data_IF_872627710753
#
_entry.id   IF_872627710753
#
_cell.length_a   1.000
_cell.length_b   1.000
_cell.length_c   1.000
_cell.angle_alpha   90.00
_cell.angle_beta   90.00
_cell.angle_gamma   90.00
#
_symmetry.space_group_name_H-M   'P 1'
#
loop_
_entity.id
_entity.type
_entity.pdbx_description
1 polymer ?
#
# COMPACT_ATOMS: atom_id res chain seq x y z
N UNK A 1 -10.54 -14.16 -19.13
CA UNK A 1 -9.99 -13.08 -19.70
C UNK A 1 -9.55 -12.88 -21.10
N UNK A 2 -8.75 -13.64 -22.08
CA UNK A 2 -8.34 -13.45 -23.52
C UNK A 2 -10.00 -13.74 -24.02
N UNK A 3 -10.35 -15.16 -24.06
CA UNK A 3 -12.00 -15.24 -24.43
C UNK A 3 -12.95 -14.19 -24.51
N UNK A 4 -12.85 -13.69 -23.21
CA UNK A 4 -14.14 -12.14 -22.84
C UNK A 4 -14.03 -11.08 -23.54
N UNK A 5 -12.51 -10.82 -23.73
CA UNK A 5 -12.22 -9.07 -24.08
C UNK A 5 -12.49 -9.85 -25.97
N UNK A 6 -11.97 -10.91 -26.61
CA UNK A 6 -12.26 -11.27 -28.05
C UNK A 6 -13.44 -10.91 -28.36
N UNK A 7 -14.53 -12.19 -27.55
CA UNK A 7 -16.04 -12.17 -27.90
C UNK A 7 -16.85 -11.06 -27.31
N UNK A 8 -16.74 -10.02 -26.45
CA UNK A 8 -17.68 -8.78 -26.19
C UNK A 8 -16.90 -7.82 -27.31
N UNK A 9 -15.63 -7.49 -27.14
CA UNK A 9 -15.21 -6.28 -27.43
C UNK A 9 -14.42 -6.61 -28.92
N UNK A 10 -14.26 -7.64 -29.61
CA UNK A 10 -13.62 -7.91 -30.48
C UNK A 10 -11.90 -7.09 -30.29
N UNK A 11 -11.45 -7.60 -29.04
CA UNK A 11 -9.78 -6.85 -28.71
C UNK A 11 -9.27 -8.63 -28.45
N UNK A 12 -7.88 -9.06 -29.15
CA UNK A 12 -7.06 -9.71 -28.53
C UNK A 12 -6.26 -9.00 -27.84
N UNK A 13 -5.28 -9.78 -26.87
CA UNK A 13 -4.18 -9.42 -26.12
C UNK A 13 -2.65 -10.45 -26.29
N UNK A 14 -1.87 -9.96 -26.39
CA UNK A 14 -0.51 -10.28 -26.82
C UNK A 14 0.47 -9.99 -26.16
N UNK A 15 1.39 -10.91 -25.52
CA UNK A 15 2.67 -10.13 -25.26
C UNK A 15 3.59 -9.63 -26.55
N UNK A 16 4.30 -8.34 -26.26
CA UNK A 16 4.97 -7.93 -27.33
C UNK A 16 6.15 -6.67 -26.27
N UNK A 17 7.16 -6.70 -27.56
CA UNK A 17 8.44 -6.10 -26.58
C UNK A 17 7.91 -4.43 -27.11
N UNK A 18 8.16 -3.56 -26.12
CA UNK A 18 7.73 -2.06 -25.95
C UNK A 18 8.98 -1.34 -25.60
N UNK A 19 8.43 -0.23 -26.02
CA UNK A 19 9.72 0.64 -25.35
C UNK A 19 9.86 0.81 -23.96
N UNK A 20 10.94 1.12 -23.06
CA UNK A 20 10.97 0.97 -22.00
C UNK A 20 10.54 2.05 -21.32
N UNK A 21 9.74 1.56 -20.09
CA UNK A 21 8.39 2.55 -19.40
C UNK A 21 6.90 1.95 -19.58
N UNK A 22 7.10 1.40 -21.10
CA UNK A 22 5.70 1.46 -21.34
C UNK A 22 5.10 0.01 -21.09
N UNK A 23 4.60 0.03 -20.36
CA UNK A 23 3.71 -1.44 -19.91
C UNK A 23 2.54 -2.17 -20.62
N UNK A 24 1.43 -1.13 -21.30
CA UNK A 24 0.69 -1.55 -22.68
C UNK A 24 0.47 -0.55 -23.82
N UNK A 25 0.26 -1.27 -24.79
CA UNK A 25 0.18 -0.20 -25.65
C UNK A 25 -1.23 -0.96 -26.44
N UNK A 26 -1.92 0.05 -26.87
CA UNK A 26 -3.41 -0.51 -28.18
C UNK A 26 -3.05 -0.12 -29.36
N UNK A 27 -2.70 -1.44 -30.51
CA UNK A 27 -3.22 -0.87 -31.64
C UNK A 27 -3.66 0.09 -32.25
N UNK A 28 -3.61 1.01 -33.13
CA UNK A 28 -4.30 1.97 -33.97
C UNK A 28 -5.65 1.73 -34.07
N UNK A 29 -5.72 0.36 -34.38
CA UNK A 29 -7.41 -0.13 -34.94
C UNK A 29 -7.94 -0.59 -33.51
N UNK A 30 -7.31 -0.22 -32.78
CA UNK A 30 -7.91 -0.55 -31.40
C UNK A 30 -8.39 -2.26 -31.17
N UNK A 31 -7.84 -3.04 -31.59
CA UNK A 31 -7.63 -4.72 -31.92
C UNK A 31 -7.20 -4.98 -30.91
N UNK A 32 -5.73 -4.97 -30.64
CA UNK A 32 -4.77 -5.70 -30.30
C UNK A 32 -3.92 -4.93 -28.92
N UNK A 33 -4.28 -5.44 -27.92
CA UNK A 33 -3.85 -5.07 -26.06
C UNK A 33 -2.35 -5.62 -26.24
N UNK A 34 -2.09 -5.34 -26.54
CA UNK A 34 -0.42 -5.38 -26.71
C UNK A 34 0.61 -5.09 -24.88
N UNK A 35 0.44 -6.28 -24.26
CA UNK A 35 1.08 -5.84 -23.12
C UNK A 35 2.83 -6.62 -22.97
N UNK A 36 3.81 -5.49 -22.60
CA UNK A 36 5.25 -5.52 -22.42
C UNK A 36 5.68 -7.12 -21.43
N UNK A 37 6.68 -7.93 -22.53
CA UNK A 37 7.17 -8.94 -22.07
C UNK A 37 7.80 -8.51 -21.00
N UNK A 38 8.28 -7.88 -20.72
CA UNK A 38 9.42 -7.97 -19.53
C UNK A 38 8.62 -7.61 -17.93
N UNK A 39 7.25 -7.31 -18.07
CA UNK A 39 6.83 -7.31 -17.04
C UNK A 39 6.37 -8.53 -16.31
N UNK A 40 6.66 -8.94 -14.69
CA UNK A 40 6.27 -10.13 -14.49
C UNK A 40 4.73 -10.41 -14.37
N UNK A 41 4.21 -11.69 -14.29
CA UNK A 41 3.19 -12.18 -15.06
C UNK A 41 1.74 -11.86 -14.27
N UNK A 42 2.18 -11.18 -13.06
CA UNK A 42 0.50 -11.05 -11.97
C UNK A 42 0.71 -9.01 -12.58
N UNK A 43 1.90 -8.59 -12.77
CA UNK A 43 1.74 -7.48 -13.22
C UNK A 43 1.07 -6.96 -14.79
N UNK A 44 1.51 -8.17 -15.31
CA UNK A 44 1.16 -8.00 -16.85
C UNK A 44 -0.85 -8.37 -16.64
N UNK A 45 -1.37 -9.40 -16.29
CA UNK A 45 -2.65 -9.99 -16.00
C UNK A 45 -3.38 -8.55 -15.36
N UNK A 46 -2.59 -7.54 -14.46
CA UNK A 46 -3.15 -6.44 -13.72
C UNK A 46 -3.41 -5.63 -14.78
N UNK A 47 -2.77 -5.63 -15.36
CA UNK A 47 -2.50 -4.18 -16.77
C UNK A 47 -3.95 -4.68 -17.80
N UNK A 48 -3.99 -5.83 -17.98
CA UNK A 48 -4.84 -6.49 -19.06
C UNK A 48 -6.14 -6.46 -18.28
N UNK A 49 -6.35 -6.30 -16.97
CA UNK A 49 -7.42 -6.93 -16.01
C UNK A 49 -8.08 -4.95 -15.71
N UNK A 50 -6.79 -3.99 -15.61
CA UNK A 50 -7.05 -3.05 -15.62
C UNK A 50 -7.62 -1.97 -16.84
N UNK A 51 -6.75 -2.47 -17.79
CA UNK A 51 -7.62 -2.33 -19.32
C UNK A 51 -9.30 -2.68 -19.48
N UNK A 52 -9.43 -4.26 -19.16
CA UNK A 52 -11.15 -4.18 -19.21
C UNK A 52 -11.81 -3.54 -18.76
N UNK A 53 -11.35 -3.35 -17.30
CA UNK A 53 -12.35 -2.12 -16.32
C UNK A 53 -12.75 -0.72 -17.31
N UNK A 54 -11.20 -0.40 -17.66
CA UNK A 54 -11.67 0.69 -18.42
C UNK A 54 -12.67 0.61 -19.86
N UNK A 55 -12.81 -0.73 -20.06
CA UNK A 55 -14.21 -1.03 -21.25
C UNK A 55 -15.30 -1.20 -21.01
N UNK A 56 -15.31 -1.89 -19.58
CA UNK A 56 -16.70 -2.44 -18.86
C UNK A 56 -17.37 -1.82 -18.10
N UNK A 57 -15.99 -1.19 -17.08
CA UNK A 57 -16.94 -0.37 -15.88
C UNK A 57 -16.97 1.28 -15.94
N UNK A 58 -17.08 1.51 -17.39
CA UNK A 58 -16.30 2.83 -17.89
C UNK A 58 -17.86 3.94 -17.24
N UNK A 59 -18.72 3.33 -17.73
CA UNK A 59 -20.11 4.26 -17.14
C UNK A 59 -20.05 4.17 -15.36
N UNK A 60 -19.80 3.41 -14.62
CA UNK A 60 -20.17 3.26 -13.34
C UNK A 60 -19.00 3.96 -12.81
N UNK A 61 -18.21 3.68 -13.40
CA UNK A 61 -16.95 4.72 -12.67
C UNK A 61 -17.23 6.11 -13.34
N UNK A 62 -18.06 6.75 -14.04
CA UNK A 62 -18.40 8.04 -14.63
C UNK A 62 -19.33 8.48 -13.55
N UNK A 63 -20.07 7.76 -12.88
CA UNK A 63 -21.57 8.06 -12.48
C UNK A 63 -20.62 8.07 -10.50
N UNK A 64 -19.91 7.07 -10.54
CA UNK A 64 -19.19 7.59 -9.49
C UNK A 64 -18.56 8.49 -9.16
N UNK A 65 -18.03 9.34 -10.50
CA UNK A 65 -16.80 10.49 -9.92
C UNK A 65 -17.77 11.53 -10.20
N UNK A 66 -19.00 11.59 -10.75
CA UNK A 66 -20.04 12.58 -11.16
C UNK A 66 -20.39 13.49 -9.88
N UNK A 67 -20.59 11.87 -8.77
CA UNK A 67 -21.01 11.98 -7.75
C UNK A 67 -20.54 12.58 -6.39
N UNK A 68 -18.90 12.40 -6.74
CA UNK A 68 -18.11 12.45 -6.17
C UNK A 68 -17.82 14.09 -6.03
N UNK A 69 -17.22 14.65 -4.08
CA UNK A 69 -16.66 16.31 -4.44
C UNK A 69 -15.48 16.50 -4.47
N UNK A 70 -14.64 15.56 -5.58
CA UNK A 70 -13.62 15.94 -5.64
C UNK A 70 -13.37 17.13 -7.06
N UNK A 71 -12.46 17.72 -6.96
CA UNK A 71 -11.64 18.69 -7.56
C UNK A 71 -11.98 18.52 -9.22
N UNK A 72 -12.36 19.63 -9.59
CA UNK A 72 -12.86 19.75 -11.32
C UNK A 72 -11.58 19.19 -12.15
N UNK A 73 -10.14 19.36 -11.34
CA UNK A 73 -8.78 19.94 -12.80
C UNK A 73 -8.44 18.28 -12.97
N UNK A 74 -7.51 17.67 -12.05
CA UNK A 74 -6.79 16.90 -12.42
C UNK A 74 -7.64 15.67 -11.79
N UNK A 75 -8.13 15.95 -10.76
CA UNK A 75 -8.66 14.34 -9.62
C UNK A 75 -9.72 13.53 -10.18
N UNK A 76 -10.86 13.96 -11.53
CA UNK A 76 -11.17 13.36 -12.28
C UNK A 76 -10.56 11.75 -12.72
N UNK A 77 -9.65 12.31 -13.90
CA UNK A 77 -8.92 11.35 -14.54
C UNK A 77 -7.56 10.47 -13.25
N UNK A 78 -7.62 11.12 -12.43
CA UNK A 78 -6.60 10.68 -11.37
C UNK A 78 -7.44 8.87 -10.50
N UNK A 79 -8.99 9.51 -10.38
CA UNK A 79 -10.54 8.71 -9.77
C UNK A 79 -10.32 7.76 -11.05
N UNK A 80 -10.66 7.77 -11.81
CA UNK A 80 -10.97 7.15 -13.06
C UNK A 80 -9.66 5.80 -13.09
N UNK A 81 -8.72 6.22 -13.02
CA UNK A 81 -7.38 5.16 -12.90
C UNK A 81 -7.46 4.58 -11.37
N UNK A 82 -7.51 4.92 -10.58
CA UNK A 82 -8.02 3.96 -9.62
C UNK A 82 -9.03 3.03 -9.06
N UNK A 83 -10.32 3.59 -9.74
CA UNK A 83 -11.47 2.87 -9.60
C UNK A 83 -11.01 1.76 -11.01
N UNK A 84 -10.15 1.58 -11.88
CA UNK A 84 -10.23 1.18 -12.71
C UNK A 84 -9.06 -0.32 -12.02
N UNK A 85 -8.43 0.29 -11.57
CA UNK A 85 -7.38 -0.21 -10.29
C UNK A 85 -7.91 -1.08 -9.59
N UNK A 86 -9.18 -0.49 -8.99
CA UNK A 86 -10.08 -1.46 -7.62
C UNK A 86 -10.73 -2.37 -8.87
N UNK A 87 -11.13 -2.49 -9.85
CA UNK A 87 -11.70 -2.87 -10.67
C UNK A 87 -11.26 -4.35 -10.84
N UNK A 88 -10.24 -3.93 -11.34
CA UNK A 88 -9.13 -4.67 -11.70
C UNK A 88 -8.69 -6.15 -10.61
N UNK A 89 -8.46 -5.40 -9.06
CA UNK A 89 -8.22 -5.94 -8.17
C UNK A 89 -9.37 -6.93 -7.84
N UNK A 90 -10.41 -6.40 -8.26
CA UNK A 90 -11.64 -7.14 -7.60
C UNK A 90 -12.26 -8.31 -8.14
N UNK A 91 -12.26 -7.97 -9.80
CA UNK A 91 -11.65 -9.15 -11.13
C UNK A 91 -10.58 -10.37 -10.97
N UNK A 92 -9.33 -9.76 -10.23
CA UNK A 92 -8.30 -10.98 -9.63
C UNK A 92 -8.26 -11.45 -8.94
N UNK A 93 -9.31 -10.92 -8.31
CA UNK A 93 -9.63 -11.54 -6.16
C UNK A 93 -10.85 -10.99 -6.00
N UNK A 94 -12.01 -11.86 -6.39
CA UNK A 94 -12.81 -11.99 -6.58
C UNK A 94 -13.93 -11.52 -4.93
N UNK A 95 -14.33 -11.15 -4.35
CA UNK A 95 -14.60 -10.60 -3.07
C UNK A 95 -15.14 -11.80 -2.11
N UNK A 96 -15.98 -12.61 -2.18
CA UNK A 96 -16.23 -13.84 -1.25
C UNK A 96 -15.18 -14.99 -1.10
N UNK A 97 -14.62 -15.16 -2.41
CA UNK A 97 -13.35 -16.46 -2.48
C UNK A 97 -12.05 -15.69 -1.61
N UNK A 98 -11.94 -14.31 -2.40
CA UNK A 98 -10.65 -13.62 -1.13
C UNK A 98 -10.84 -13.45 0.00
N UNK A 99 -12.25 -13.13 0.60
CA UNK A 99 -12.39 -12.60 1.90
C UNK A 99 -12.27 -13.84 2.66
N UNK A 100 -12.97 -15.51 2.13
CA UNK A 100 -12.81 -16.48 2.87
C UNK A 100 -11.35 -16.94 2.64
N UNK A 101 -10.62 -16.83 1.79
CA UNK A 101 -9.00 -16.91 1.76
C UNK A 101 -8.37 -16.15 2.52
N UNK A 102 -8.67 -15.00 2.92
CA UNK A 102 -7.79 -14.46 3.93
C UNK A 102 -8.34 -14.63 5.57
N UNK A 103 -9.67 -15.09 5.96
CA UNK A 103 -10.07 -15.61 7.15
C UNK A 103 -9.51 -16.84 6.99
N UNK A 104 -9.28 -18.13 6.40
CA UNK A 104 -8.69 -19.36 6.04
C UNK A 104 -7.53 -18.78 6.38
N UNK A 105 -6.53 -18.64 5.95
CA UNK A 105 -5.35 -18.30 6.18
C UNK A 105 -4.56 -17.39 7.24
N UNK A 106 -5.59 -16.83 7.78
CA UNK A 106 -5.64 -15.54 8.83
C UNK A 106 -4.59 -14.63 8.31
N UNK A 107 -4.94 -14.54 7.40
CA UNK A 107 -4.46 -12.92 6.30
C UNK A 107 -3.31 -12.82 6.15
N UNK A 108 -2.16 -14.35 5.79
CA UNK A 108 -1.27 -14.67 5.39
C UNK A 108 -1.20 -14.59 4.04
N UNK A 109 -0.38 -12.96 3.78
CA UNK A 109 -0.50 -11.98 2.81
C UNK A 109 -0.14 -13.07 1.54
N UNK A 110 1.66 -13.68 1.81
CA UNK A 110 1.94 -14.21 0.97
C UNK A 110 1.68 -15.81 0.20
N UNK A 111 0.74 -16.77 1.11
CA UNK A 111 -0.38 -17.45 1.55
C UNK A 111 -1.20 -17.20 0.43
N UNK A 112 -1.84 -16.13 0.29
CA UNK A 112 -3.20 -15.48 -0.28
C UNK A 112 -2.55 -15.36 -1.38
N UNK A 113 -1.31 -14.61 -1.92
CA UNK A 113 -0.97 -14.22 -2.72
C UNK A 113 -0.39 -15.15 -3.90
N UNK A 114 -0.27 -16.40 -3.35
CA UNK A 114 -0.10 -17.50 -4.21
C UNK A 114 -1.27 -18.21 -4.56
N UNK A 115 -2.11 -18.07 -3.98
CA UNK A 115 -3.55 -18.79 -4.32
C UNK A 115 -4.26 -18.00 -5.53
N UNK A 116 -4.05 -16.71 -5.37
CA UNK A 116 -4.81 -15.56 -6.82
C UNK A 116 -3.35 -15.53 -7.83
N UNK A 117 -2.55 -15.95 -7.70
CA UNK A 117 -1.31 -15.49 -8.64
C UNK A 117 -1.30 -14.35 -8.60
N UNK A 118 -0.85 -13.21 -7.60
CA UNK A 118 -0.91 -12.39 -7.15
C UNK A 118 0.50 -11.49 -6.80
N UNK A 119 0.63 -10.09 -6.80
CA UNK A 119 1.89 -10.27 -5.64
C UNK A 119 1.64 -9.35 -4.39
N UNK A 120 2.45 -9.50 -3.39
CA UNK A 120 2.31 -9.01 -2.01
C UNK A 120 1.56 -7.93 -1.75
N UNK A 121 1.79 -6.38 -2.40
CA UNK A 121 1.23 -5.24 -2.26
C UNK A 121 -0.26 -5.39 -3.00
N UNK A 122 -0.57 -5.72 -3.99
CA UNK A 122 -1.93 -6.45 -5.12
C UNK A 122 -2.88 -6.97 -4.00
N UNK A 123 -2.33 -7.94 -2.89
CA UNK A 123 -2.86 -8.74 -1.88
C UNK A 123 -3.18 -7.54 -1.06
N UNK A 124 -2.59 -6.59 -0.04
CA UNK A 124 -2.26 -6.25 0.43
C UNK A 124 -3.44 -4.84 0.56
N UNK A 125 -3.67 -4.86 -0.85
CA UNK A 125 -4.36 -3.52 -1.23
C UNK A 125 -5.90 -3.72 -1.56
N UNK A 126 -5.93 -4.82 -1.82
CA UNK A 126 -7.01 -5.61 -1.86
C UNK A 126 -7.90 -6.44 -0.10
N UNK A 127 -7.06 -6.53 0.53
CA UNK A 127 -7.72 -6.65 2.15
C UNK A 127 -7.94 -5.28 2.57
N UNK A 128 -7.47 -4.00 1.91
CA UNK A 128 -7.89 -2.63 2.51
C UNK A 128 -9.64 -2.18 1.92
N UNK A 129 -9.94 -3.07 0.84
CA UNK A 129 -11.33 -3.09 0.27
C UNK A 129 -12.00 -3.98 0.87
N UNK A 130 -12.09 -4.95 1.89
CA UNK A 130 -13.06 -5.79 2.19
C UNK A 130 -13.88 -5.30 3.51
N UNK A 131 -14.77 -4.28 2.80
CA UNK A 131 -15.64 -3.48 3.81
C UNK A 131 -16.85 -3.39 3.42
N UNK A 132 -17.94 -4.93 2.75
CA UNK A 132 -18.79 -5.05 2.09
C UNK A 132 -19.84 -4.80 3.82
N UNK A 133 -21.23 -4.41 3.34
CA UNK A 133 -21.64 -4.46 4.80
C UNK A 133 -22.26 -5.95 5.47
N UNK A 134 -22.37 -7.08 4.49
CA UNK A 134 -22.82 -8.30 5.00
C UNK A 134 -21.25 -9.22 4.85
N UNK A 135 -20.40 -8.66 4.60
CA UNK A 135 -19.28 -9.74 4.70
C UNK A 135 -17.54 -8.79 5.31
N UNK A 136 -17.49 -8.01 6.76
CA UNK A 136 -16.30 -7.35 6.31
C UNK A 136 -15.55 -8.23 6.79
N UNK A 137 -14.25 -7.84 6.56
CA UNK A 137 -12.78 -8.34 6.99
C UNK A 137 -12.20 -7.77 7.93
N UNK A 138 -11.00 -7.67 8.77
CA UNK A 138 -10.31 -6.94 9.42
C UNK A 138 -10.37 -5.63 8.84
N UNK A 139 -10.37 -4.37 9.46
CA UNK A 139 -10.40 -3.10 9.07
C UNK A 139 -8.66 -2.91 9.01
N UNK A 140 -8.15 -2.48 7.47
CA UNK A 140 -6.39 -2.76 7.91
C UNK A 140 -6.04 -1.47 7.01
N UNK A 141 -5.07 -0.60 7.54
CA UNK A 141 -4.45 0.27 7.33
C UNK A 141 -3.81 -0.18 6.24
N UNK A 142 -2.41 0.32 4.99
CA UNK A 142 -1.57 0.18 3.97
C UNK A 142 -1.12 1.39 3.65
N UNK A 143 0.13 1.70 3.90
CA UNK A 143 0.71 2.76 3.46
C UNK A 143 2.26 2.27 2.61
N UNK A 144 2.34 2.90 1.45
CA UNK A 144 3.48 2.42 0.90
C UNK A 144 4.43 3.92 0.40
N UNK A 145 5.92 3.41 0.81
CA UNK A 145 7.47 4.42 0.75
C UNK A 145 7.91 4.03 0.17
N UNK A 146 8.45 4.76 -0.73
CA UNK A 146 10.21 4.61 -1.58
C UNK A 146 11.00 5.16 -0.19
N UNK A 147 12.37 5.20 -0.67
CA UNK A 147 13.38 4.84 0.38
C UNK A 147 13.83 6.04 1.07
N UNK A 148 13.17 7.73 -0.46
CA UNK A 148 13.65 8.38 0.50
C UNK A 148 11.99 9.47 1.17
N UNK A 149 11.52 8.27 1.87
CA UNK A 149 10.22 8.64 2.64
C UNK A 149 8.99 9.14 1.80
N UNK A 150 8.99 9.18 0.65
CA UNK A 150 7.62 9.70 -0.17
C UNK A 150 6.85 8.53 -0.21
N UNK A 151 5.34 8.75 0.02
CA UNK A 151 4.32 7.76 0.71
C UNK A 151 3.59 8.31 -0.63
N UNK A 152 3.46 6.80 -1.73
CA UNK A 152 2.83 6.97 -2.80
C UNK A 152 1.55 6.24 -3.03
N UNK A 153 0.98 5.69 -1.64
CA UNK A 153 -0.64 4.80 -1.28
C UNK A 153 -0.97 5.19 0.81
N UNK A 154 -1.91 5.74 0.79
CA UNK A 154 -2.36 5.66 1.70
C UNK A 154 -4.00 5.05 1.93
N UNK A 155 -4.00 4.56 2.57
CA UNK A 155 -4.88 4.20 3.42
C UNK A 155 -5.32 3.56 5.46
N UNK A 156 -6.03 4.16 5.56
CA UNK A 156 -6.12 4.20 7.14
C UNK A 156 -7.67 4.20 7.59
N UNK A 157 -8.22 2.80 6.82
CA UNK A 157 -9.55 2.06 7.69
C UNK A 157 -9.43 1.88 9.01
N UNK A 158 -7.99 1.25 9.59
CA UNK A 158 -7.91 0.86 10.95
C UNK A 158 -8.16 1.94 11.61
N UNK A 159 -8.35 3.23 11.58
CA UNK A 159 -7.92 4.64 12.57
C UNK A 159 -6.38 4.96 12.26
N UNK A 160 -5.54 3.95 12.03
CA UNK A 160 -4.32 4.58 12.03
C UNK A 160 -3.68 5.91 11.25
N UNK A 161 -3.63 7.19 11.83
CA UNK A 161 -2.96 8.50 11.33
C UNK A 161 -1.49 8.87 10.06
N UNK A 162 -2.13 8.71 8.74
CA UNK A 162 -1.01 8.50 7.95
C UNK A 162 -0.86 9.91 7.38
N UNK A 163 0.57 10.60 7.34
CA UNK A 163 0.80 12.00 7.35
C UNK A 163 0.16 12.11 5.40
N UNK A 164 -0.63 13.53 5.07
CA UNK A 164 -0.99 13.79 4.14
C UNK A 164 0.44 14.68 3.42
N UNK A 165 1.24 15.54 3.62
CA UNK A 165 1.95 16.38 2.95
C UNK A 165 3.51 15.98 3.46
N UNK A 166 3.45 14.95 4.21
CA UNK A 166 5.24 14.70 4.06
C UNK A 166 5.43 12.90 4.60
N UNK A 167 6.58 12.63 4.33
CA UNK A 167 6.52 11.26 4.85
C UNK A 167 6.22 11.28 6.19
N UNK A 168 6.48 9.71 7.04
CA UNK A 168 6.08 8.83 8.06
C UNK A 168 6.66 9.03 8.98
N UNK A 169 6.78 8.76 10.51
CA UNK A 169 7.80 8.88 11.22
C UNK A 169 8.79 8.19 10.86
N UNK A 170 10.27 7.95 11.15
CA UNK A 170 11.19 7.10 10.20
C UNK A 170 10.97 5.92 11.43
N UNK A 171 11.00 5.97 12.67
CA UNK A 171 10.90 4.82 13.52
C UNK A 171 9.79 3.50 13.31
N UNK A 172 8.63 3.87 11.92
CA UNK A 172 7.87 3.06 11.98
C UNK A 172 8.02 2.26 10.85
N UNK A 173 7.89 0.76 10.95
CA UNK A 173 8.52 -0.52 10.44
C UNK A 173 8.52 -0.43 8.87
N UNK A 174 7.80 0.28 8.06
CA UNK A 174 7.57 0.54 6.59
C UNK A 174 8.89 0.96 6.59
N UNK A 175 10.00 1.70 7.11
CA UNK A 175 11.39 1.95 7.21
C UNK A 175 12.41 1.38 7.30
N UNK A 176 11.97 0.67 8.60
CA UNK A 176 12.82 -0.45 8.70
C UNK A 176 13.25 -1.50 8.22
N UNK A 177 12.09 -1.63 7.41
CA UNK A 177 11.92 -3.18 6.09
C UNK A 177 12.77 -3.07 4.44
N UNK A 178 13.61 -1.45 4.67
CA UNK A 178 14.45 -1.41 3.62
C UNK A 178 15.56 -2.47 3.80
N UNK A 179 15.90 -2.16 5.32
CA UNK A 179 17.24 -3.22 6.21
C UNK A 179 17.30 -4.44 5.94
N UNK A 180 15.93 -4.55 5.31
CA UNK A 180 15.95 -6.70 5.35
C UNK A 180 14.83 -6.86 4.31
N UNK A 181 14.98 -6.58 2.76
CA UNK A 181 14.78 -7.08 2.12
C UNK A 181 14.05 -8.28 1.45
N UNK A 182 12.80 -8.26 0.84
CA UNK A 182 11.86 -9.63 0.96
C UNK A 182 11.30 -10.01 2.31
N UNK A 183 12.19 -9.70 3.56
CA UNK A 183 11.58 -10.26 4.88
C UNK A 183 10.39 -9.50 5.10
N UNK A 184 9.33 -10.38 5.98
CA UNK A 184 8.38 -9.24 6.37
C UNK A 184 9.00 -8.91 7.93
N UNK A 185 8.82 -7.99 8.41
CA UNK A 185 8.87 -7.45 9.77
C UNK A 185 8.04 -7.28 10.61
N UNK A 186 7.74 -7.15 11.78
CA UNK A 186 6.24 -7.01 12.87
C UNK A 186 7.09 -5.80 13.76
N UNK A 187 5.76 -4.81 14.16
CA UNK A 187 5.84 -3.74 14.82
C UNK A 187 4.18 -3.37 15.34
N UNK A 188 4.78 -3.52 17.01
CA UNK A 188 3.25 -2.58 17.62
C UNK A 188 4.38 -1.32 17.58
N UNK A 189 2.96 -0.28 17.29
CA UNK A 189 3.02 0.84 16.66
C UNK A 189 2.22 1.62 17.99
N UNK A 190 2.59 2.53 18.39
CA UNK A 190 1.79 3.41 19.22
C UNK A 190 1.94 4.89 18.99
N UNK A 191 0.79 5.51 18.46
CA UNK A 191 0.45 6.55 17.89
C UNK A 191 0.44 7.61 19.31
N UNK A 192 0.77 8.80 18.81
CA UNK A 192 0.76 9.86 20.50
C UNK A 192 -0.65 10.19 20.99
N UNK A 193 -1.99 9.24 20.48
CA UNK A 193 -3.12 9.71 21.24
C UNK A 193 -3.22 7.94 21.98
N UNK A 194 -1.87 7.08 22.69
CA UNK A 194 -2.28 6.24 23.31
C UNK A 194 -2.96 4.85 22.22
N UNK A 195 -3.21 5.17 21.00
CA UNK A 195 -3.61 3.83 20.12
C UNK A 195 -2.71 3.37 19.73
N UNK A 196 -3.02 1.65 19.68
CA UNK A 196 -1.61 0.72 19.46
C UNK A 196 -2.14 0.09 18.31
N UNK A 197 -1.23 -0.44 17.09
CA UNK A 197 -1.07 -0.83 16.00
C UNK A 197 -0.48 -1.97 15.58
N UNK A 198 -0.73 -3.32 15.37
CA UNK A 198 -0.46 -3.78 15.02
C UNK A 198 -0.18 -4.05 13.55
N UNK A 199 1.37 -4.07 13.27
CA UNK A 199 1.86 -3.60 11.88
C UNK A 199 2.46 -4.15 11.11
N UNK A 200 2.68 -5.25 10.04
CA UNK A 200 3.95 -5.75 9.46
C UNK A 200 4.20 -4.42 7.89
N UNK A 201 5.61 -4.94 7.49
CA UNK A 201 5.75 -3.97 6.48
C UNK A 201 6.86 -5.45 5.79
N UNK A 202 7.03 -4.91 4.33
CA UNK A 202 7.74 -5.36 3.83
C UNK A 202 8.44 -5.01 2.72
N UNK A 203 9.81 -4.47 2.10
CA UNK A 203 10.34 -4.32 0.98
C UNK A 203 10.42 -4.79 -0.05
N UNK A 204 10.53 -4.56 -1.45
CA UNK A 204 10.60 -5.58 -2.79
C UNK A 204 10.83 -3.92 -3.60
N UNK A 205 11.41 -4.64 -4.61
CA UNK A 205 12.08 -3.92 -5.84
C UNK A 205 11.25 -4.14 -7.39
N UNK A 206 11.49 -3.07 -8.08
CA UNK A 206 10.06 -3.31 -9.03
C UNK A 206 11.17 -2.76 -10.49
N UNK A 207 10.91 -3.08 -11.75
CA UNK A 207 11.79 -2.61 -12.96
C UNK A 207 13.22 -2.69 -13.22
N UNK A 208 13.88 -2.50 -14.08
CA UNK A 208 15.03 -2.76 -14.70
C UNK A 208 15.29 -4.28 -14.86
N UNK A 209 14.45 -4.96 -15.48
CA UNK A 209 14.63 -6.23 -15.43
C UNK A 209 16.11 -7.14 -16.71
N UNK A 210 17.18 -6.11 -16.10
CA UNK A 210 18.34 -6.26 -17.44
C UNK A 210 19.52 -5.87 -16.11
N UNK A 211 20.57 -6.33 -16.60
CA UNK A 211 21.98 -6.17 -16.19
C UNK A 211 22.23 -4.80 -15.99
N UNK A 212 22.27 -4.23 -14.22
CA UNK A 212 22.72 -3.05 -14.51
C UNK A 212 21.74 -1.59 -14.49
N UNK A 213 20.24 -2.39 -14.77
CA UNK A 213 19.47 -1.17 -14.84
C UNK A 213 18.74 -0.78 -13.40
N UNK A 214 18.48 0.03 -13.01
CA UNK A 214 18.09 0.73 -12.06
C UNK A 214 16.92 0.43 -11.58
N UNK A 215 17.12 0.65 -10.60
CA UNK A 215 15.68 -0.09 -9.16
C UNK A 215 14.89 0.41 -8.61
N UNK A 216 13.53 0.53 -8.76
CA UNK A 216 12.28 1.32 -8.04
C UNK A 216 12.26 0.12 -6.27
N UNK A 217 12.86 1.06 -5.33
CA UNK A 217 12.41 0.64 -4.31
C UNK A 217 11.47 0.83 -3.77
N UNK A 218 10.46 -0.19 -3.21
CA UNK A 218 9.33 -0.09 -2.75
C UNK A 218 9.14 -0.79 -0.93
N UNK A 219 8.60 -0.34 0.16
CA UNK A 219 8.06 -0.78 1.10
C UNK A 219 6.47 -0.56 1.34
N UNK A 220 6.10 -1.45 1.60
CA UNK A 220 4.82 -1.86 1.52
C UNK A 220 4.04 -2.25 3.18
N UNK A 221 3.80 -1.41 4.21
CA UNK A 221 3.18 -1.36 5.52
C UNK A 221 1.64 -1.88 5.23
N UNK A 222 1.01 -3.12 6.01
CA UNK A 222 -0.21 -3.12 6.46
C UNK A 222 -0.45 -3.27 7.48
N UNK A 223 -1.39 -3.66 7.98
CA UNK A 223 -1.39 -3.84 9.71
C UNK A 223 -3.37 -3.26 10.07
N UNK A 224 -3.29 -3.31 11.81
CA UNK A 224 -4.87 -3.01 12.06
C UNK A 224 -4.48 -2.34 13.75
N UNK A 225 -5.60 -2.11 14.28
CA UNK A 225 -5.81 -2.09 15.38
C UNK A 225 -5.48 -3.14 16.03
N UNK A 226 -4.72 -3.46 17.69
CA UNK A 226 -4.29 -4.23 18.40
C UNK A 226 -5.34 -4.92 18.20
N UNK A 227 -6.02 -5.13 18.78
CA UNK A 227 -7.49 -5.88 19.53
C UNK A 227 -8.14 -6.54 17.86
N UNK A 228 -7.52 -6.94 16.90
CA UNK A 228 -7.50 -7.39 15.59
C UNK A 228 -6.54 -8.30 15.38
N UNK A 229 -5.10 -7.96 15.88
CA UNK A 229 -3.87 -8.51 15.53
C UNK A 229 -4.15 -9.72 15.44
N UNK A 230 -4.80 -10.65 16.58
CA UNK A 230 -4.65 -11.97 16.70
C UNK A 230 -5.32 -12.91 15.45
N UNK A 231 -6.03 -12.09 14.51
CA UNK A 231 -6.69 -12.47 13.31
C UNK A 231 -5.52 -12.63 12.10
N UNK A 232 -4.27 -12.00 12.40
CA UNK A 232 -3.22 -12.41 11.31
C UNK A 232 -2.19 -13.09 11.92
N UNK A 233 -1.71 -14.30 10.85
CA UNK A 233 -0.66 -15.09 11.59
C UNK A 233 0.81 -14.52 11.79
N UNK A 234 0.70 -13.32 11.51
CA UNK A 234 1.83 -12.16 11.87
C UNK A 234 1.89 -12.15 13.74
N UNK A 235 1.22 -12.36 13.88
CA UNK A 235 1.49 -12.04 15.80
C UNK A 235 1.83 -13.17 16.45
N UNK A 236 1.36 -14.52 15.74
CA UNK A 236 2.08 -15.50 16.57
C UNK A 236 3.42 -14.99 17.19
N UNK A 237 3.38 -15.53 17.68
CA UNK A 237 4.75 -15.92 18.66
C UNK A 237 4.86 -14.37 19.40
N UNK A 238 4.19 -13.14 19.09
CA UNK A 238 4.44 -11.81 19.74
C UNK A 238 3.35 -11.92 20.85
N UNK A 239 4.36 -11.10 21.67
CA UNK A 239 3.31 -11.01 23.33
C UNK A 239 2.47 -9.52 22.76
N UNK A 240 1.45 -9.70 22.70
CA UNK A 240 0.88 -8.39 22.48
C UNK A 240 0.77 -7.11 23.99
N UNK A 241 0.45 -7.99 25.03
CA UNK A 241 0.64 -7.27 26.12
C UNK A 241 1.67 -7.01 26.59
N UNK A 242 2.71 -7.35 26.49
CA UNK A 242 4.05 -7.12 26.53
C UNK A 242 4.58 -5.16 26.10
N UNK A 243 4.63 -4.52 26.80
CA UNK A 243 4.87 -2.85 26.70
C UNK A 243 5.75 -2.55 26.18
N UNK A 244 6.80 -3.60 26.56
CA UNK A 244 8.51 -3.21 26.17
C UNK A 244 8.88 -3.44 24.25
N UNK A 245 7.60 -4.08 24.03
CA UNK A 245 7.48 -4.67 22.22
C UNK A 245 6.92 -2.91 21.76
N UNK A 246 6.51 -2.30 22.66
CA UNK A 246 5.37 -1.02 22.13
C UNK A 246 6.45 0.44 21.44
N UNK A 247 6.31 -0.09 20.06
CA UNK A 247 7.28 1.37 19.58
C UNK A 247 6.45 2.62 19.72
N UNK A 248 6.71 3.40 19.99
CA UNK A 248 6.50 4.79 20.04
C UNK A 248 6.56 5.73 18.97
N UNK A 249 5.61 5.89 17.99
CA UNK A 249 5.68 6.31 16.95
C UNK A 249 5.15 7.61 16.41
N UNK A 250 4.46 8.50 15.65
CA UNK A 250 4.06 9.29 15.33
C UNK A 250 3.63 9.82 13.77
N UNK A 251 3.15 10.98 13.65
CA UNK A 251 2.37 10.94 12.31
C UNK A 251 3.85 12.09 11.40
N UNK A 252 4.45 12.73 12.14
CA UNK A 252 5.60 13.60 11.68
C UNK A 252 6.28 14.29 12.70
N UNK A 253 7.50 14.51 12.33
CA UNK A 253 8.48 15.26 13.51
C UNK A 253 7.44 16.84 14.11
N UNK A 254 7.75 17.47 12.80
CA UNK A 254 6.33 18.97 13.21
C UNK A 254 5.53 19.12 13.87
N UNK A 255 4.80 17.74 13.65
CA UNK A 255 3.87 17.97 14.33
C UNK A 255 3.29 16.61 15.60
N UNK A 256 4.40 16.01 15.82
CA UNK A 256 4.61 14.91 16.91
C UNK A 256 4.66 15.75 18.09
N UNK A 257 4.23 15.12 18.74
CA UNK A 257 4.21 16.00 21.11
C UNK A 257 5.09 14.96 21.74
N UNK A 258 5.93 13.88 20.96
CA UNK A 258 6.51 13.57 22.06
C UNK A 258 7.72 14.10 22.57
N UNK A 259 8.01 13.97 23.38
CA UNK A 259 9.10 15.39 23.84
C UNK A 259 10.43 14.54 23.79
N UNK A 260 10.66 13.25 24.37
CA UNK A 260 11.91 12.20 24.30
C UNK A 260 11.62 11.43 22.90
N UNK A 261 12.34 12.06 21.83
CA UNK A 261 12.22 11.41 20.73
C UNK A 261 13.70 11.68 20.03
N UNK A 262 14.85 10.46 20.34
CA UNK A 262 15.71 10.50 19.62
C UNK A 262 16.71 10.31 18.28
N UNK A 263 15.19 9.97 17.54
CA UNK A 263 15.29 9.71 16.19
C UNK A 263 14.41 11.14 15.92
N UNK A 264 14.18 12.53 16.50
CA UNK A 264 13.59 13.19 15.85
C UNK A 264 14.50 14.36 15.20
N UNK A 265 13.74 14.51 14.06
CA UNK A 265 14.07 15.44 13.01
C UNK A 265 14.33 16.38 12.71
N UNK A 266 13.09 17.36 12.98
CA UNK A 266 12.51 18.66 13.34
C UNK A 266 11.71 18.84 14.69
N UNK A 267 11.96 20.03 15.26
CA UNK A 267 11.26 20.64 16.23
C UNK A 267 9.93 20.86 15.82
N UNK A 268 8.58 20.57 17.10
CA UNK A 268 7.47 20.35 17.00
C UNK A 268 7.14 21.86 16.46
N UNK A 269 6.21 22.10 15.72
CA UNK A 269 5.89 23.45 15.12
C UNK A 269 5.34 24.46 16.57
N UNK A 270 4.51 23.58 17.27
CA UNK A 270 3.76 24.21 18.88
C UNK A 270 4.89 24.30 19.93
N UNK A 271 5.88 24.13 19.75
CA UNK A 271 7.18 24.10 20.85
C UNK A 271 8.01 25.38 20.18
N UNK A 272 8.35 26.03 21.13
CA UNK A 272 9.87 27.18 21.19
C UNK A 272 11.21 26.38 21.46
N UNK A 273 12.08 25.97 20.39
CA UNK A 273 13.34 25.41 20.37
C UNK A 273 14.11 25.88 21.71
N UNK A 274 14.87 25.54 22.77
CA UNK A 274 15.63 26.06 23.29
C UNK A 274 16.82 24.98 23.33
N UNK A 275 18.10 25.99 23.61
CA UNK A 275 19.61 25.30 23.78
C UNK A 275 19.95 25.52 25.13
N UNK A 276 20.34 24.06 25.87
CA UNK A 276 20.60 24.17 26.90
C UNK A 276 22.03 24.37 26.96
N UNK A 277 23.12 25.14 27.69
CA UNK A 277 24.02 25.32 27.35
C UNK A 277 25.15 24.29 28.77
N UNK A 278 24.00 23.73 29.66
CA UNK A 278 24.74 22.85 30.64
C UNK A 278 24.52 21.28 30.16
N UNK A 279 23.42 20.96 29.27
CA UNK A 279 23.01 19.64 28.93
C UNK A 279 23.16 19.47 27.35
N UNK A 280 23.54 18.70 26.65
CA UNK A 280 24.00 18.31 25.25
C UNK A 280 23.22 17.20 24.93
N UNK A 281 21.67 17.16 24.87
CA UNK A 281 21.64 15.51 24.20
C UNK A 281 22.00 15.14 23.10
N UNK A 282 22.11 13.65 23.10
CA UNK A 282 22.78 13.38 21.88
C UNK A 282 22.11 13.71 20.12
N UNK A 283 20.96 13.82 20.49
CA UNK A 283 20.04 14.19 19.20
C UNK A 283 19.45 15.81 20.01
N UNK A 284 20.04 16.72 18.73
CA UNK A 284 19.23 18.02 18.85
C UNK A 284 18.19 18.44 18.96
N UNK A 285 17.56 17.49 18.45
CA UNK A 285 15.78 17.64 18.89
C UNK A 285 15.08 16.47 19.70
N UNK A 286 16.38 15.60 19.90
CA UNK A 286 15.66 14.24 21.12
C UNK A 286 15.18 14.39 21.90
N UNK A 287 15.56 15.45 23.06
CA UNK A 287 14.92 16.10 23.94
C UNK A 287 15.01 17.59 24.02
N UNK A 288 13.10 17.79 24.41
CA UNK A 288 12.77 19.60 23.79
C UNK A 288 12.23 19.31 25.25
#
# INVERSE_FOLDING_TARGET
LRTYLRNVFGLEWRTASLPLGIARRLSPDARILEISNILPAETAIFTTCHHTGTLTANTEIDEIIAQSTLPQNDAPALAHNVLASYFASALIMPYAPFLKACKEFRYDVERVARQFGTSFEQVCHRMTSLQSPKASGVPLHLIRTDIAGNISKRFSLSGIHIPRHSGACPRWNVYSAFLQPGRINVQLSQMPDGEIYFCIARSFEKGGYRHNAQRRHFSVGLGCHISQASQLIYADGVDLGDTAQIVPIGVGCRICPRMACEQRAHPPANHRFKIDETQRAESLYGRI
#
